data_IF_480802695854
#
_entry.id   IF_480802695854
#
_cell.length_a   1.000
_cell.length_b   1.000
_cell.length_c   1.000
_cell.angle_alpha   90.00
_cell.angle_beta   90.00
_cell.angle_gamma   90.00
#
_symmetry.space_group_name_H-M   'P 1'
#
loop_
_entity.id
_entity.type
_entity.pdbx_description
1 polymer ?
#
# COMPACT_ATOMS: atom_id res chain seq x y z
N UNK A 1 4.90 0.80 -9.04
CA UNK A 1 4.31 0.69 -8.10
C UNK A 1 5.32 -0.40 -7.09
N UNK A 2 5.40 -1.36 -7.84
CA UNK A 2 6.80 -2.46 -6.88
C UNK A 2 8.15 -2.01 -6.92
N UNK A 3 8.87 -1.61 -7.78
CA UNK A 3 10.00 -0.95 -8.00
C UNK A 3 9.91 0.23 -6.99
N UNK A 4 9.31 1.53 -6.60
CA UNK A 4 8.98 2.30 -5.64
C UNK A 4 8.55 1.58 -3.97
N UNK A 5 8.20 0.47 -3.87
CA UNK A 5 8.26 -0.36 -2.67
C UNK A 5 9.54 -0.78 -2.18
N UNK A 6 10.35 -1.72 -3.33
CA UNK A 6 11.46 -1.88 -3.18
C UNK A 6 12.69 -0.94 -2.41
N UNK A 7 12.21 0.49 -3.52
CA UNK A 7 12.96 1.31 -3.17
C UNK A 7 12.84 1.76 -1.59
N UNK A 8 11.74 2.17 -1.42
CA UNK A 8 11.13 2.10 0.34
C UNK A 8 12.12 1.38 1.27
N UNK A 9 11.91 0.14 0.89
CA UNK A 9 12.86 -0.98 1.59
C UNK A 9 14.00 -0.56 1.91
N UNK A 10 14.62 -0.32 0.69
CA UNK A 10 15.77 -0.44 0.89
C UNK A 10 16.40 1.10 1.59
N UNK A 11 15.44 1.88 1.65
CA UNK A 11 15.53 3.60 2.12
C UNK A 11 15.24 2.91 3.78
N UNK A 12 14.77 2.29 3.97
CA UNK A 12 13.91 1.80 5.47
C UNK A 12 15.76 0.81 6.14
N UNK A 13 15.78 0.24 5.44
CA UNK A 13 16.86 -0.62 5.89
C UNK A 13 18.56 0.10 6.57
N UNK A 14 18.17 1.38 5.23
CA UNK A 14 19.32 1.91 5.31
C UNK A 14 19.32 3.32 6.70
N UNK A 15 18.03 3.54 6.70
CA UNK A 15 17.64 4.61 7.58
C UNK A 15 18.11 4.14 9.37
N UNK A 16 17.87 2.73 8.94
CA UNK A 16 17.83 1.47 10.39
C UNK A 16 19.68 1.60 10.75
N UNK A 17 20.09 1.11 9.72
CA UNK A 17 21.57 1.35 9.36
C UNK A 17 22.21 2.32 10.12
N UNK A 18 22.05 3.96 9.49
CA UNK A 18 22.83 4.62 10.17
C UNK A 18 21.92 5.50 11.25
N UNK A 19 20.70 5.06 11.76
CA UNK A 19 20.52 5.09 13.14
C UNK A 19 21.27 4.10 14.13
N UNK A 20 21.32 3.13 13.74
CA UNK A 20 22.11 2.24 14.85
C UNK A 20 24.08 2.53 14.54
N UNK A 21 24.47 2.92 13.48
CA UNK A 21 25.51 3.64 13.45
C UNK A 21 26.01 4.99 13.99
N UNK A 22 24.97 5.98 14.20
CA UNK A 22 24.88 7.20 14.94
C UNK A 22 24.62 6.65 16.58
N UNK A 23 24.23 5.48 16.94
CA UNK A 23 23.58 5.46 18.46
C UNK A 23 25.20 5.71 19.46
N UNK A 24 25.06 6.22 20.63
CA UNK A 24 25.84 5.63 21.32
C UNK A 24 25.43 4.41 22.35
N UNK A 25 26.29 4.17 22.49
CA UNK A 25 26.19 2.50 23.64
C UNK A 25 27.23 3.37 24.58
N UNK A 26 26.20 3.52 25.27
CA UNK A 26 26.56 3.94 27.27
C UNK A 26 26.54 3.23 28.14
N UNK A 27 27.34 2.61 28.93
CA UNK A 27 27.31 1.72 30.46
C UNK A 27 27.80 2.45 31.63
N UNK A 28 27.20 1.85 32.53
CA UNK A 28 27.50 2.19 34.00
C UNK A 28 28.63 1.28 34.43
N UNK A 29 29.18 0.26 33.92
CA UNK A 29 30.30 -0.39 34.36
C UNK A 29 30.50 -0.96 33.36
N UNK A 30 32.33 -1.19 33.11
CA UNK A 30 33.02 -1.91 32.37
C UNK A 30 32.79 -2.97 31.81
N UNK A 31 32.22 -3.57 30.59
CA UNK A 31 31.82 -4.43 29.96
C UNK A 31 33.19 -5.30 29.60
N UNK A 32 33.07 -7.09 30.03
CA UNK A 32 33.93 -7.84 28.78
C UNK A 32 33.28 -7.75 27.84
N UNK A 33 34.30 -7.89 26.84
CA UNK A 33 34.44 -7.87 25.37
C UNK A 33 32.98 -8.97 24.63
N UNK A 34 33.36 -10.14 25.37
CA UNK A 34 32.49 -10.79 25.25
C UNK A 34 30.65 -11.01 25.14
N UNK A 35 30.62 -9.70 26.52
CA UNK A 35 29.21 -9.08 27.07
C UNK A 35 28.98 -8.02 25.34
N UNK A 36 29.61 -7.08 25.50
CA UNK A 36 29.40 -5.97 24.62
C UNK A 36 29.48 -6.67 23.02
N UNK A 37 30.11 -7.69 22.74
CA UNK A 37 29.90 -7.96 21.12
C UNK A 37 27.87 -8.63 21.23
N UNK A 38 27.56 -9.77 22.29
CA UNK A 38 26.29 -10.07 22.48
C UNK A 38 25.38 -9.08 22.09
N UNK A 39 25.75 -8.18 23.13
CA UNK A 39 24.53 -7.04 23.26
C UNK A 39 24.35 -6.04 21.76
N UNK A 40 26.10 -5.98 21.29
CA UNK A 40 25.79 -5.38 19.98
C UNK A 40 24.84 -6.25 18.51
N UNK A 41 25.17 -7.91 19.30
CA UNK A 41 24.49 -8.29 18.15
C UNK A 41 23.00 -8.58 18.16
N UNK A 42 22.69 -8.68 19.55
CA UNK A 42 21.29 -8.47 20.04
C UNK A 42 20.78 -7.35 19.05
N UNK A 43 20.87 -6.42 19.41
CA UNK A 43 20.49 -5.24 19.35
C UNK A 43 20.45 -4.87 17.51
N UNK A 44 21.53 -5.79 16.38
CA UNK A 44 21.29 -5.75 14.96
C UNK A 44 20.27 -6.69 15.08
N UNK A 45 19.91 -7.99 15.70
CA UNK A 45 18.64 -8.87 15.07
C UNK A 45 17.54 -8.40 15.54
N UNK A 46 17.66 -7.64 16.74
CA UNK A 46 16.38 -7.07 16.70
C UNK A 46 15.99 -5.53 15.80
N UNK A 47 16.89 -4.94 15.15
CA UNK A 47 16.97 -4.03 14.24
C UNK A 47 16.58 -4.77 12.98
N UNK A 48 16.98 -5.94 12.52
CA UNK A 48 16.65 -6.62 11.49
C UNK A 48 15.07 -7.24 11.40
N UNK A 49 14.45 -7.75 12.66
CA UNK A 49 13.35 -7.99 13.12
C UNK A 49 11.91 -6.83 13.06
N UNK A 50 12.95 -5.75 13.61
CA UNK A 50 12.10 -4.52 13.32
C UNK A 50 11.77 -3.69 12.33
N UNK A 51 12.96 -3.17 11.26
CA UNK A 51 12.58 -2.70 10.30
C UNK A 51 11.98 -2.99 8.91
N UNK A 52 10.99 -4.42 9.19
CA UNK A 52 9.95 -4.68 7.60
C UNK A 52 8.90 -4.67 8.31
N UNK A 53 8.17 -4.75 10.09
CA UNK A 53 7.47 -4.32 10.72
C UNK A 53 7.14 -2.99 10.98
N UNK A 54 8.03 -2.06 10.77
CA UNK A 54 7.81 -0.70 11.05
C UNK A 54 7.61 0.10 9.64
N UNK A 55 8.17 -0.75 8.43
CA UNK A 55 7.68 -0.24 6.96
C UNK A 55 6.28 -1.10 6.59
N UNK A 56 5.47 -2.32 7.20
CA UNK A 56 4.26 -1.91 7.21
C UNK A 56 3.48 -1.38 7.84
N UNK A 57 4.09 -1.00 9.07
CA UNK A 57 3.37 -0.09 9.90
C UNK A 57 2.92 1.27 8.82
N UNK A 58 4.17 1.92 8.57
CA UNK A 58 3.82 2.79 7.78
C UNK A 58 2.69 3.11 6.71
N UNK A 59 3.01 1.69 5.80
CA UNK A 59 1.93 1.46 4.53
C UNK A 59 0.37 1.34 5.44
N UNK A 60 0.34 0.40 6.55
CA UNK A 60 -1.04 0.64 6.89
C UNK A 60 -1.60 1.99 7.19
N UNK A 61 -0.72 2.57 8.09
CA UNK A 61 -1.36 4.45 8.37
C UNK A 61 -1.31 4.94 6.94
N UNK A 62 -0.56 4.78 5.94
CA UNK A 62 -1.56 5.52 4.74
C UNK A 62 -2.52 5.01 4.25
N UNK A 63 -2.64 3.56 4.43
CA UNK A 63 -3.80 2.90 3.83
C UNK A 63 -5.30 3.87 4.78
N UNK A 64 -5.05 4.06 6.09
CA UNK A 64 -6.06 4.22 6.77
C UNK A 64 -6.19 5.43 6.97
N UNK A 65 -5.29 6.32 6.42
CA UNK A 65 -5.46 8.21 6.09
C UNK A 65 -6.24 7.79 5.17
N UNK A 66 -5.76 7.39 3.87
CA UNK A 66 -6.86 7.62 2.31
C UNK A 66 -8.19 7.21 3.22
N UNK A 67 -8.16 5.59 3.42
CA UNK A 67 -9.73 5.29 3.99
C UNK A 67 -10.73 5.83 4.27
N UNK A 68 -9.77 6.40 5.30
CA UNK A 68 -10.72 7.27 6.71
C UNK A 68 -11.12 8.56 6.12
N UNK A 69 -10.30 8.95 5.24
CA UNK A 69 -10.24 10.30 4.48
C UNK A 69 -10.99 10.48 3.31
N UNK A 70 -11.18 9.34 2.88
CA UNK A 70 -12.04 9.20 1.49
C UNK A 70 -11.09 10.08 0.73
N UNK A 71 -9.76 9.39 0.69
CA UNK A 71 -8.79 10.67 -0.39
C UNK A 71 -8.84 9.70 -1.88
N UNK A 72 -8.94 10.14 -2.80
CA UNK A 72 -9.12 9.42 -3.74
C UNK A 72 -7.72 9.10 -4.47
N UNK A 73 -7.41 7.72 -4.83
CA UNK A 73 -5.81 7.48 -5.30
C UNK A 73 -5.31 8.00 -6.67
N UNK A 74 -4.68 8.26 -7.29
CA UNK A 74 -4.17 8.60 -8.80
C UNK A 74 -4.99 7.27 -9.62
N UNK A 75 -5.16 6.06 -9.17
CA UNK A 75 -5.93 5.66 -10.20
C UNK A 75 -7.23 5.58 -10.58
N UNK A 76 -7.81 6.43 -9.47
CA UNK A 76 -9.42 6.27 -8.92
C UNK A 76 -10.26 4.65 -8.64
N UNK A 77 -9.37 3.85 -8.11
CA UNK A 77 -9.91 2.60 -7.68
C UNK A 77 -10.57 2.71 -6.68
N UNK A 78 -10.34 3.76 -5.15
CA UNK A 78 -11.28 3.60 -4.51
C UNK A 78 -12.23 4.38 -3.75
N UNK A 79 -11.91 5.55 -4.08
CA UNK A 79 -13.15 6.40 -4.43
C UNK A 79 -13.39 7.76 -6.08
N UNK A 80 -14.33 7.89 -5.93
CA UNK A 80 -14.39 8.69 -7.35
C UNK A 80 -15.35 10.46 -6.86
N UNK A 81 -15.10 11.25 -7.73
CA UNK A 81 -16.37 12.24 -7.43
C UNK A 81 -17.63 12.09 -7.64
N UNK A 82 -18.38 12.88 -7.21
CA UNK A 82 -19.85 12.56 -7.15
C UNK A 82 -20.04 13.72 -8.21
N UNK A 83 -20.52 13.60 -9.14
CA UNK A 83 -20.43 14.71 -10.22
C UNK A 83 -22.48 15.30 -9.91
N UNK A 84 -22.07 16.41 -9.39
CA UNK A 84 -23.77 17.29 -9.01
C UNK A 84 -24.48 17.04 -10.02
N UNK A 85 -25.76 16.05 -9.92
CA UNK A 85 -26.72 16.28 -11.70
C UNK A 85 -27.02 17.71 -11.63
N UNK A 86 -27.19 18.60 -12.37
CA UNK A 86 -27.78 19.90 -12.69
C UNK A 86 -29.17 19.53 -12.26
N UNK A 87 -29.43 19.81 -11.26
CA UNK A 87 -31.01 20.20 -10.81
C UNK A 87 -31.33 21.37 -11.92
N UNK A 88 -32.45 21.18 -12.61
CA UNK A 88 -33.28 21.91 -13.59
C UNK A 88 -33.95 23.07 -12.94
N UNK A 89 -33.07 23.97 -12.04
CA UNK A 89 -33.60 25.55 -11.15
C UNK A 89 -32.89 26.24 -10.73
N UNK A 90 -33.10 27.03 -10.51
CA UNK A 90 -31.71 28.53 -9.69
C UNK A 90 -31.72 27.99 -8.31
N UNK A 91 -31.11 27.16 -8.18
CA UNK A 91 -30.37 27.25 -6.80
C UNK A 91 -29.16 26.89 -6.47
N UNK A 92 -28.08 28.05 -6.20
CA UNK A 92 -26.51 28.23 -5.85
C UNK A 92 -26.44 27.09 -5.66
N UNK A 93 -26.10 26.08 -6.65
CA UNK A 93 -24.88 24.64 -6.34
C UNK A 93 -23.93 24.85 -5.68
N UNK A 94 -23.75 24.23 -4.18
CA UNK A 94 -22.92 24.31 -3.51
C UNK A 94 -21.97 23.50 -3.84
N UNK A 95 -20.58 24.00 -4.69
CA UNK A 95 -19.86 23.32 -5.37
C UNK A 95 -18.89 22.66 -4.23
N UNK A 96 -19.52 21.89 -3.08
CA UNK A 96 -18.63 20.74 -2.53
C UNK A 96 -18.35 19.55 -3.04
N UNK A 97 -17.67 19.35 -3.98
CA UNK A 97 -17.24 17.76 -4.20
C UNK A 97 -17.17 16.84 -3.70
N UNK A 98 -18.29 16.07 -3.52
CA UNK A 98 -18.35 14.61 -2.55
C UNK A 98 -17.64 13.40 -3.15
N UNK A 99 -17.07 12.84 -2.50
CA UNK A 99 -16.60 11.88 -3.26
C UNK A 99 -17.36 10.40 -2.58
N UNK A 100 -17.59 9.41 -3.31
CA UNK A 100 -18.06 8.15 -3.03
C UNK A 100 -16.76 6.79 -3.54
N UNK A 101 -17.37 5.96 -2.67
CA UNK A 101 -16.52 4.96 -2.32
C UNK A 101 -16.85 3.85 -3.77
N UNK A 102 -15.69 3.37 -4.30
CA UNK A 102 -15.66 2.56 -5.57
C UNK A 102 -17.14 1.29 -5.17
N UNK A 103 -17.70 0.61 -5.68
CA UNK A 103 -18.22 -0.26 -5.34
C UNK A 103 -17.79 -1.46 -6.56
N UNK A 104 -17.20 -2.46 -6.31
CA UNK A 104 -16.53 -3.87 -7.06
C UNK A 104 -18.04 -4.53 -7.17
N UNK A 105 -18.18 -5.46 -8.72
CA UNK A 105 -19.06 -6.44 -9.20
C UNK A 105 -19.42 -7.29 -7.80
N UNK A 106 -18.62 -7.78 -6.95
CA UNK A 106 -18.95 -8.71 -5.66
C UNK A 106 -19.48 -7.54 -4.71
N UNK A 107 -19.89 -6.78 -4.85
CA UNK A 107 -20.72 -5.79 -3.90
C UNK A 107 -19.89 -5.21 -2.94
N UNK A 108 -18.62 -5.35 -3.14
CA UNK A 108 -17.47 -4.74 -2.06
C UNK A 108 -17.71 -3.26 -2.63
N UNK A 109 -17.68 -2.31 -1.29
CA UNK A 109 -17.46 -1.10 -1.44
C UNK A 109 -16.25 -0.40 -0.58
N UNK A 110 -15.30 -0.32 -1.41
CA UNK A 110 -14.23 0.27 -0.87
C UNK A 110 -14.55 1.35 0.36
N UNK A 111 -15.27 2.49 0.47
CA UNK A 111 -15.85 2.96 1.97
C UNK A 111 -15.79 2.45 3.03
N UNK A 112 -16.57 0.95 2.45
CA UNK A 112 -17.14 0.25 3.83
C UNK A 112 -15.98 -0.66 3.97
N UNK A 113 -14.98 -1.15 3.10
CA UNK A 113 -13.69 -2.24 3.53
C UNK A 113 -12.77 -1.82 2.32
N UNK A 114 -11.50 -1.71 2.63
CA UNK A 114 -10.39 -1.66 2.43
C UNK A 114 -9.97 -2.37 1.66
N UNK A 115 -10.09 -4.05 1.89
CA UNK A 115 -9.78 -4.89 1.31
C UNK A 115 -10.63 -5.67 0.30
N UNK A 116 -11.22 -4.74 -0.58
CA UNK A 116 -11.92 -4.98 -1.25
C UNK A 116 -10.96 -5.36 -2.70
N UNK A 117 -11.13 -6.56 -2.93
CA UNK A 117 -10.24 -6.77 -4.54
C UNK A 117 -11.23 -8.00 -5.58
N UNK A 118 -10.64 -7.47 -6.91
CA UNK A 118 -11.44 -8.33 -8.02
C UNK A 118 -10.51 -8.42 -8.58
N UNK A 119 -10.28 -9.51 -9.58
CA UNK A 119 -9.63 -10.06 -10.73
C UNK A 119 -9.31 -9.23 -11.55
N UNK A 120 -8.12 -8.54 -11.97
CA UNK A 120 -7.59 -7.66 -12.78
C UNK A 120 -7.61 -8.61 -14.43
N UNK A 121 -8.51 -7.71 -15.19
CA UNK A 121 -8.27 -8.30 -16.38
C UNK A 121 -8.04 -7.09 -17.35
N UNK A 122 -7.95 -7.16 -18.77
CA UNK A 122 -7.94 -6.44 -19.54
C UNK A 122 -9.21 -6.47 -20.47
N UNK A 123 -9.63 -5.17 -21.07
CA UNK A 123 -11.29 -5.14 -21.99
C UNK A 123 -10.42 -5.16 -23.21
N UNK A 124 -10.92 -5.87 -24.09
CA UNK A 124 -9.96 -6.21 -25.45
C UNK A 124 -11.11 -5.40 -26.43
N UNK A 125 -10.83 -4.45 -26.46
CA UNK A 125 -11.23 -3.36 -27.76
C UNK A 125 -11.95 -3.58 -28.77
N UNK A 126 -11.90 -4.62 -29.75
CA UNK A 126 -12.63 -5.35 -30.82
C UNK A 126 -13.95 -5.99 -30.44
N UNK A 127 -14.00 -6.26 -29.01
CA UNK A 127 -14.88 -7.81 -28.43
C UNK A 127 -15.64 -7.16 -27.17
N UNK A 128 -14.85 -5.76 -26.67
CA UNK A 128 -15.64 -5.72 -24.72
C UNK A 128 -15.48 -7.21 -24.27
N UNK A 129 -14.58 -8.34 -24.65
CA UNK A 129 -14.34 -9.27 -23.63
C UNK A 129 -13.52 -9.24 -22.89
N UNK A 130 -13.67 -9.37 -21.50
CA UNK A 130 -13.04 -8.97 -20.41
C UNK A 130 -12.02 -10.25 -20.31
N UNK A 131 -10.73 -10.19 -20.37
CA UNK A 131 -9.54 -11.55 -19.97
C UNK A 131 -8.94 -11.23 -18.94
N UNK A 132 -9.29 -11.80 -17.68
CA UNK A 132 -8.94 -12.04 -16.58
C UNK A 132 -7.33 -12.45 -16.49
N UNK A 133 -6.58 -11.49 -16.08
CA UNK A 133 -4.89 -11.91 -15.92
C UNK A 133 -5.06 -12.76 -14.16
N UNK A 134 -4.22 -13.45 -15.01
CA UNK A 134 -3.94 -15.17 -13.85
C UNK A 134 -2.91 -14.44 -12.29
N UNK A 135 -3.63 -14.43 -11.18
CA UNK A 135 -2.53 -14.24 -10.45
C UNK A 135 -2.49 -12.77 -10.08
N UNK A 136 -3.18 -11.82 -10.83
CA UNK A 136 -3.01 -10.26 -10.24
C UNK A 136 -4.55 -9.60 -10.32
N UNK A 137 -4.49 -9.27 -9.16
CA UNK A 137 -6.06 -8.86 -8.31
C UNK A 137 -5.65 -6.85 -8.43
N UNK A 138 -7.13 -6.22 -9.33
CA UNK A 138 -7.20 -5.12 -8.43
C UNK A 138 -7.75 -4.71 -7.27
N UNK A 139 -7.64 -4.06 -6.43
CA UNK A 139 -8.30 -3.64 -5.40
C UNK A 139 -8.29 -1.96 -4.95
N UNK A 140 -9.08 -1.44 -3.92
CA UNK A 140 -8.99 -0.14 -3.53
C UNK A 140 -7.60 0.72 -3.77
N UNK A 141 -6.23 0.28 -3.16
CA UNK A 141 -5.44 0.84 -3.08
C UNK A 141 -4.44 -0.11 -3.88
N UNK A 142 -3.43 -0.01 -4.69
CA UNK A 142 -2.19 -0.56 -4.91
C UNK A 142 -1.75 -1.42 -3.88
N UNK A 143 -1.61 -0.99 -2.98
CA UNK A 143 -1.66 -2.03 -1.81
C UNK A 143 -1.90 -3.31 -0.89
N UNK A 144 -3.40 -2.81 -1.18
CA UNK A 144 -4.16 -4.24 -1.33
C UNK A 144 -4.52 -5.23 -2.46
N UNK A 145 -4.39 -4.60 -4.25
CA UNK A 145 -4.13 -4.83 -5.29
C UNK A 145 -2.70 -5.94 -5.28
N UNK A 146 -1.73 -5.43 -4.58
CA UNK A 146 -0.22 -6.05 -4.49
C UNK A 146 -0.64 -7.35 -3.73
N UNK A 147 -1.07 -6.78 -2.21
CA UNK A 147 -0.66 -8.07 -1.06
C UNK A 147 -1.84 -8.96 -1.89
N UNK A 148 -3.17 -8.93 -2.24
CA UNK A 148 -3.81 -10.07 -3.01
C UNK A 148 -3.72 -10.65 -4.53
N UNK A 149 -2.29 -10.23 -4.88
CA UNK A 149 -1.99 -10.89 -6.07
C UNK A 149 -0.66 -11.63 -5.63
N UNK A 150 -0.90 -12.87 -6.83
CA UNK A 150 0.51 -13.80 -6.41
C UNK A 150 1.63 -13.52 -7.60
N UNK A 151 1.44 -12.66 -8.46
CA UNK A 151 1.97 -12.34 -9.71
C UNK A 151 2.76 -12.87 -10.41
N UNK A 152 2.46 -14.25 -10.53
CA UNK A 152 2.67 -15.33 -11.39
C UNK A 152 2.59 -15.09 -13.17
N UNK A 153 1.45 -14.24 -13.29
CA UNK A 153 1.78 -13.71 -14.86
C UNK A 153 3.01 -13.13 -15.16
N UNK A 154 3.94 -12.43 -13.86
CA UNK A 154 5.10 -11.80 -14.42
C UNK A 154 6.02 -12.71 -15.05
N UNK A 155 5.95 -14.14 -14.15
CA UNK A 155 7.14 -14.62 -15.11
C UNK A 155 6.65 -16.12 -15.86
N UNK A 156 5.55 -15.83 -16.59
CA UNK A 156 5.09 -16.83 -18.04
C UNK A 156 4.53 -15.84 -18.84
N UNK A 157 5.39 -15.99 -20.39
CA UNK A 157 5.28 -15.76 -20.91
C UNK A 157 4.46 -15.61 -22.19
N UNK A 158 3.31 -16.41 -21.77
CA UNK A 158 2.25 -16.46 -22.24
C UNK A 158 1.09 -15.69 -21.74
N UNK A 159 1.52 -15.32 -20.85
CA UNK A 159 0.24 -14.22 -19.82
C UNK A 159 0.12 -12.28 -20.33
N UNK A 160 1.62 -12.46 -20.73
CA UNK A 160 2.18 -10.91 -21.19
C UNK A 160 2.21 -11.13 -22.55
#
# INVERSE_FOLDING_TARGET
>A
YLAGLCDLSNQSVNAFIQQFLSSLFVTIELLPESILNTQMEALVEENKSNAPVMLLRYLSLHRDINHGNAIISSYGTNYEYLVPERSSGNTIIEYVMRTQGIVYDNNCSCALNPNCTIPASFIQTSSSEIIPIQGLRMGCMPTESFFASTLECFYNLSCI
#
